data_IF_723685646067
#
_entry.id   IF_723685646067
#
_cell.length_a   1.000
_cell.length_b   1.000
_cell.length_c   1.000
_cell.angle_alpha   90.00
_cell.angle_beta   90.00
_cell.angle_gamma   90.00
#
_symmetry.space_group_name_H-M   'P 1'
#
loop_
_entity.id
_entity.type
_entity.pdbx_description
1 polymer ?
#
# COMPACT_ATOMS: atom_id res chain seq x y z
N UNK A 1 -5.95 6.07 -12.48
CA UNK A 1 -5.52 6.87 -11.25
C UNK A 1 -4.49 6.56 -10.24
N UNK A 2 -2.94 7.10 -10.90
CA UNK A 2 -1.70 6.89 -10.57
C UNK A 2 -1.35 8.09 -9.89
N UNK A 3 -0.39 8.02 -8.68
CA UNK A 3 -0.24 9.27 -8.01
C UNK A 3 -0.24 9.72 -6.28
N UNK A 4 0.49 9.90 -5.76
CA UNK A 4 0.28 9.67 -4.31
C UNK A 4 -0.95 10.95 -4.09
N UNK A 5 -1.53 11.46 -4.73
CA UNK A 5 -2.55 12.03 -4.69
C UNK A 5 -3.79 10.97 -4.10
N UNK A 6 -4.12 10.01 -5.15
CA UNK A 6 -4.60 8.80 -4.91
C UNK A 6 -4.95 8.21 -3.57
N UNK A 7 -3.29 7.80 -3.53
CA UNK A 7 -3.01 6.73 -1.88
C UNK A 7 -3.14 8.27 -0.63
N UNK A 8 -2.72 9.40 -0.65
CA UNK A 8 -3.17 10.19 0.43
C UNK A 8 -4.70 11.07 0.76
N UNK A 9 -5.47 11.41 -0.91
CA UNK A 9 -6.39 11.90 -0.59
C UNK A 9 -7.87 11.46 -1.03
N UNK A 10 -6.97 9.56 -1.39
CA UNK A 10 -8.27 8.93 -1.48
C UNK A 10 -8.88 8.05 -0.76
N UNK A 11 -9.90 7.46 -0.87
CA UNK A 11 -10.30 6.61 0.10
C UNK A 11 -9.75 5.68 0.78
N UNK A 12 -8.37 5.04 0.40
CA UNK A 12 -7.44 3.91 0.93
C UNK A 12 -6.55 4.93 1.74
N UNK A 13 -6.46 6.53 2.17
CA UNK A 13 -6.09 7.04 3.18
C UNK A 13 -6.92 6.99 4.81
N UNK A 14 -6.79 5.52 5.04
CA UNK A 14 -8.00 5.09 6.07
C UNK A 14 -8.63 6.06 7.07
N UNK A 15 -7.41 6.39 7.56
CA UNK A 15 -7.34 7.22 8.90
C UNK A 15 -7.52 8.54 9.11
N UNK A 16 -6.83 9.41 7.57
CA UNK A 16 -6.17 10.60 7.62
C UNK A 16 -8.10 11.37 6.88
N UNK A 17 -8.72 10.29 6.21
CA UNK A 17 -9.89 10.59 5.35
C UNK A 17 -11.00 10.89 6.10
N UNK A 18 -10.73 9.71 7.68
CA UNK A 18 -12.30 9.79 8.59
C UNK A 18 -13.39 10.30 8.69
N UNK A 19 -13.39 11.81 8.40
CA UNK A 19 -14.22 12.90 8.47
C UNK A 19 -14.86 13.78 7.14
N UNK A 20 -14.00 12.78 6.15
CA UNK A 20 -14.64 12.94 4.36
C UNK A 20 -15.83 11.98 3.95
N UNK A 21 -16.99 12.90 3.64
CA UNK A 21 -18.22 12.00 3.36
C UNK A 21 -17.85 10.47 2.56
N UNK A 22 -17.35 10.14 2.15
CA UNK A 22 -17.03 9.17 1.38
C UNK A 22 -15.89 7.79 2.06
N UNK A 23 -15.23 8.53 3.23
CA UNK A 23 -14.16 8.01 3.76
C UNK A 23 -14.74 6.36 4.01
N UNK A 24 -13.34 5.17 4.21
CA UNK A 24 -13.96 4.25 4.22
C UNK A 24 -13.88 3.57 6.04
N UNK A 25 -13.54 4.66 6.65
CA UNK A 25 -13.54 4.40 8.22
C UNK A 25 -14.08 5.90 8.62
N UNK A 26 -15.44 6.09 8.12
CA UNK A 26 -16.23 7.35 7.88
C UNK A 26 -17.57 6.75 9.06
N UNK A 27 -18.21 7.55 9.06
CA UNK A 27 -19.42 7.51 10.30
C UNK A 27 -20.37 6.36 10.12
N UNK A 28 -20.11 5.64 8.67
CA UNK A 28 -21.29 4.07 8.89
C UNK A 28 -19.82 3.28 8.78
N UNK A 29 -18.62 3.10 9.45
CA UNK A 29 -18.38 2.26 9.29
C UNK A 29 -18.29 0.82 9.74
N UNK A 30 -18.84 0.34 10.85
CA UNK A 30 -19.71 -0.77 11.28
C UNK A 30 -21.14 -1.63 10.06
N UNK A 31 -21.05 -0.82 9.55
CA UNK A 31 -22.07 -0.49 7.98
C UNK A 31 -21.24 -2.07 7.19
N UNK A 32 -20.05 -1.55 7.02
CA UNK A 32 -19.34 -2.44 6.22
C UNK A 32 -18.21 -2.91 7.05
N UNK A 33 -17.93 -2.71 7.69
CA UNK A 33 -16.99 -3.31 8.61
C UNK A 33 -16.98 -4.11 10.08
N UNK A 34 -16.83 -5.30 10.69
CA UNK A 34 -16.58 -5.61 11.78
C UNK A 34 -15.06 -5.62 12.51
N UNK A 35 -15.33 -5.41 13.98
CA UNK A 35 -13.96 -5.19 14.59
C UNK A 35 -14.03 -6.36 15.33
N UNK A 36 -13.26 -7.34 15.72
CA UNK A 36 -13.52 -7.93 17.06
C UNK A 36 -11.81 -8.23 17.57
N UNK A 37 -11.67 -8.17 18.60
CA UNK A 37 -10.41 -8.34 19.52
C UNK A 37 -10.27 -9.88 19.42
N UNK A 38 -8.55 -9.99 18.12
CA UNK A 38 -8.24 -11.12 17.93
C UNK A 38 -7.11 -11.62 19.43
N UNK A 39 -6.45 -10.99 19.64
CA UNK A 39 -5.23 -11.46 20.48
C UNK A 39 -4.56 -9.89 21.24
N UNK A 40 -3.99 -9.81 21.84
CA UNK A 40 -2.93 -9.03 22.65
C UNK A 40 -1.63 -9.46 22.52
N UNK A 41 -1.06 -8.85 21.86
CA UNK A 41 -0.12 -9.06 22.27
C UNK A 41 1.03 -8.18 22.37
N UNK A 42 3.02 -8.74 22.81
CA UNK A 42 3.73 -7.71 23.40
C UNK A 42 4.80 -7.82 22.36
N UNK A 43 5.19 -6.30 22.01
CA UNK A 43 5.83 -6.16 21.10
C UNK A 43 6.91 -5.34 21.45
N UNK A 44 7.78 -5.44 21.61
CA UNK A 44 9.16 -4.29 22.49
C UNK A 44 9.11 -3.68 23.88
N UNK A 45 8.15 -4.81 24.69
CA UNK A 45 7.92 -5.14 26.19
C UNK A 45 6.41 -3.71 26.50
N UNK A 46 5.76 -3.51 25.26
CA UNK A 46 4.85 -2.80 25.39
C UNK A 46 3.72 -3.46 24.43
N UNK A 47 2.33 -3.75 25.57
CA UNK A 47 1.21 -4.18 24.80
C UNK A 47 0.55 -3.69 23.62
N UNK A 48 0.26 -4.19 22.64
CA UNK A 48 -0.52 -4.05 21.89
C UNK A 48 -1.80 -4.89 21.65
N UNK A 49 -3.58 -4.34 21.56
CA UNK A 49 -4.51 -5.23 21.00
C UNK A 49 -4.06 -5.42 19.46
N UNK A 50 -4.12 -6.29 19.21
CA UNK A 50 -4.90 -6.80 17.49
C UNK A 50 -5.91 -7.37 17.62
N UNK A 51 -6.71 -6.19 16.39
CA UNK A 51 -8.23 -5.98 16.09
C UNK A 51 -8.26 -6.59 14.88
N UNK A 52 -9.32 -7.69 14.65
CA UNK A 52 -9.47 -8.13 13.18
C UNK A 52 -10.27 -7.35 12.38
N UNK A 53 -9.88 -6.93 11.21
CA UNK A 53 -11.31 -6.59 10.60
C UNK A 53 -11.58 -7.53 9.52
N UNK A 54 -13.17 -7.53 9.67
CA UNK A 54 -13.54 -8.29 8.69
C UNK A 54 -15.11 -7.66 8.27
N UNK A 55 -15.83 -8.57 7.12
CA UNK A 55 -16.76 -7.85 7.18
C UNK A 55 -17.63 -7.69 7.99
N UNK A 56 -18.88 -6.37 7.46
CA UNK A 56 -19.48 -5.98 8.39
C UNK A 56 -21.13 -6.34 7.61
N UNK A 57 -22.13 -5.77 7.84
CA UNK A 57 -23.64 -6.10 7.00
C UNK A 57 -23.58 -5.58 5.60
N UNK A 58 -22.43 -4.69 5.03
CA UNK A 58 -22.86 -4.46 3.55
C UNK A 58 -21.87 -4.45 2.89
N UNK A 59 -20.97 -4.25 1.58
CA UNK A 59 -20.22 -4.31 0.97
C UNK A 59 -19.87 -3.10 0.83
N UNK A 60 -18.10 -2.93 0.94
CA UNK A 60 -17.51 -1.59 0.80
C UNK A 60 -17.30 -1.38 -0.52
N UNK A 61 -17.25 -0.42 -0.92
CA UNK A 61 -17.15 0.35 -1.96
C UNK A 61 -16.28 1.76 -2.38
N UNK A 62 -15.53 1.92 -3.79
CA UNK A 62 -14.47 2.78 -3.24
C UNK A 62 -15.47 3.91 -4.16
N UNK A 63 -16.37 4.02 -4.77
CA UNK A 63 -17.32 5.07 -5.37
C UNK A 63 -16.60 6.36 -6.48
N UNK A 64 -15.52 5.55 -7.33
CA UNK A 64 -15.05 5.86 -7.78
C UNK A 64 -15.62 6.19 -9.29
N UNK A 65 -15.63 7.52 -9.67
CA UNK A 65 -16.37 8.40 -10.61
C UNK A 65 -15.43 7.46 -12.35
N UNK A 66 -16.58 6.95 -12.84
CA UNK A 66 -16.88 6.48 -14.00
C UNK A 66 -16.11 5.02 -14.31
N UNK A 67 -15.82 4.62 -12.68
CA UNK A 67 -15.05 2.59 -12.32
C UNK A 67 -15.84 1.86 -11.65
N UNK A 68 -16.59 1.06 -12.11
CA UNK A 68 -16.90 0.07 -11.53
C UNK A 68 -16.36 -0.93 -10.32
N UNK A 69 -16.18 -0.42 -8.42
CA UNK A 69 -15.34 -0.74 -7.88
C UNK A 69 -16.02 -0.55 -6.35
N UNK A 70 -16.90 -1.59 -6.44
CA UNK A 70 -17.82 -1.42 -5.40
C UNK A 70 -18.40 -3.12 -4.95
N UNK A 71 -19.16 -3.43 -4.14
CA UNK A 71 -18.97 -4.86 -3.97
C UNK A 71 -17.79 -5.71 -3.12
N UNK A 72 -16.52 -5.17 -2.37
CA UNK A 72 -15.94 -5.75 -1.69
C UNK A 72 -16.26 -6.11 -0.04
N UNK A 73 -15.79 -6.80 0.22
CA UNK A 73 -15.00 -7.39 1.65
C UNK A 73 -13.95 -6.73 2.09
N UNK A 74 -14.29 -6.31 3.71
CA UNK A 74 -12.23 -5.85 4.31
C UNK A 74 -11.90 -7.07 4.84
N UNK A 75 -10.53 -7.26 4.56
CA UNK A 75 -9.77 -8.36 5.44
C UNK A 75 -8.74 -7.69 6.06
N UNK A 76 -8.58 -7.91 7.26
CA UNK A 76 -6.99 -6.96 7.75
C UNK A 76 -7.19 -7.57 9.28
N UNK A 77 -5.90 -6.08 9.91
CA UNK A 77 -6.11 -6.14 11.63
C UNK A 77 -5.71 -4.90 11.66
N UNK A 78 -5.59 -4.29 12.59
CA UNK A 78 -5.54 -2.91 12.97
C UNK A 78 -4.59 -3.24 14.43
N UNK A 79 -3.45 -2.48 14.42
CA UNK A 79 -2.34 -2.95 15.60
C UNK A 79 -2.37 -1.41 16.45
N UNK A 80 -3.03 -1.55 17.64
CA UNK A 80 -3.22 -0.05 19.00
C UNK A 80 -2.71 -0.46 20.13
N UNK A 81 -1.34 0.33 20.53
CA UNK A 81 -1.19 0.24 21.42
C UNK A 81 -2.12 0.07 22.92
N UNK A 82 -1.77 -0.19 23.62
CA UNK A 82 -3.00 -1.07 24.89
C UNK A 82 -2.93 0.42 26.03
N UNK A 83 -1.58 1.15 26.07
CA UNK A 83 -1.50 2.10 27.23
C UNK A 83 -2.05 3.51 26.71
N UNK A 84 -2.16 3.94 25.57
CA UNK A 84 -2.75 5.21 24.89
C UNK A 84 -3.19 5.13 24.11
N UNK A 85 -3.69 3.96 23.28
CA UNK A 85 -4.63 3.76 21.96
C UNK A 85 -4.35 4.43 20.90
N UNK A 86 -3.22 4.46 20.39
CA UNK A 86 -2.54 4.86 19.41
C UNK A 86 -2.33 4.14 18.01
N UNK A 87 -2.34 4.12 17.04
CA UNK A 87 -2.32 3.07 15.83
C UNK A 87 -1.06 2.90 16.00
N UNK A 88 -0.59 1.80 15.74
CA UNK A 88 0.80 1.64 15.31
C UNK A 88 0.85 0.66 13.62
N UNK A 89 -0.20 0.12 13.47
CA UNK A 89 0.19 -0.42 11.94
C UNK A 89 -1.44 -0.66 11.38
N UNK A 90 -1.71 -0.77 10.38
CA UNK A 90 -2.82 -0.97 10.07
C UNK A 90 -2.63 -2.14 8.77
N UNK A 91 -2.94 -3.11 8.71
CA UNK A 91 -3.23 -3.90 7.19
C UNK A 91 -4.76 -4.20 6.96
N UNK A 92 -4.98 -3.90 6.06
CA UNK A 92 -6.36 -3.87 4.92
C UNK A 92 -5.78 -4.32 3.93
N UNK A 93 -6.97 -5.38 3.30
CA UNK A 93 -7.09 -5.73 1.98
C UNK A 93 -8.76 -5.59 1.47
N UNK A 94 -8.83 -5.14 0.45
CA UNK A 94 -10.33 -5.43 0.00
C UNK A 94 -10.25 -6.60 -1.02
N UNK A 95 -11.21 -7.36 -0.62
CA UNK A 95 -11.02 -8.69 -1.51
C UNK A 95 -12.97 -8.66 -2.22
N UNK A 96 -12.75 -9.16 -3.74
CA UNK A 96 -14.00 -9.13 -4.38
C UNK A 96 -14.85 -10.26 -3.42
N UNK A 97 -16.54 -9.73 -3.53
CA UNK A 97 -17.16 -9.93 -2.45
C UNK A 97 -18.86 -10.49 -3.14
N UNK A 98 -19.17 -9.46 -3.97
CA UNK A 98 -20.22 -9.92 -4.42
C UNK A 98 -20.08 -10.39 -5.69
N UNK A 99 -21.50 -11.00 -6.31
CA UNK A 99 -21.24 -12.00 -7.26
C UNK A 99 -20.18 -11.48 -8.94
N UNK A 100 -21.17 -9.69 -8.80
CA UNK A 100 -20.93 -9.02 -10.03
C UNK A 100 -19.16 -8.67 -9.84
N UNK A 101 -19.03 -8.35 -8.52
CA UNK A 101 -17.35 -7.80 -8.38
C UNK A 101 -16.72 -9.17 -8.16
N UNK A 102 -16.96 -10.73 -7.98
CA UNK A 102 -16.01 -11.98 -8.38
C UNK A 102 -15.94 -11.95 -9.74
N UNK A 103 -17.01 -12.02 -10.35
CA UNK A 103 -16.58 -12.38 -11.88
C UNK A 103 -16.11 -11.04 -12.62
N UNK A 104 -16.11 -10.02 -12.23
CA UNK A 104 -15.41 -9.10 -13.29
C UNK A 104 -13.95 -8.65 -12.30
N UNK A 105 -13.42 -8.96 -11.37
CA UNK A 105 -12.52 -9.15 -10.63
C UNK A 105 -11.69 -10.63 -11.49
N UNK A 106 -11.96 -11.63 -11.36
CA UNK A 106 -11.68 -12.77 -12.27
C UNK A 106 -11.40 -12.51 -13.90
N UNK A 107 -12.87 -12.00 -14.20
CA UNK A 107 -12.30 -12.15 -15.87
C UNK A 107 -11.65 -10.74 -16.44
N UNK A 108 -11.32 -9.66 -15.46
CA UNK A 108 -10.24 -8.65 -15.72
C UNK A 108 -9.07 -8.44 -15.06
N UNK A 109 -9.16 -8.66 -14.05
CA UNK A 109 -7.93 -8.65 -12.87
C UNK A 109 -7.56 -10.00 -12.58
N UNK A 110 -7.62 -11.32 -13.02
CA UNK A 110 -7.50 -12.49 -12.48
C UNK A 110 -7.40 -12.94 -11.04
N UNK A 111 -7.55 -11.52 -10.36
CA UNK A 111 -7.33 -11.14 -8.83
C UNK A 111 -8.49 -11.74 -8.03
N UNK A 112 -7.85 -12.33 -6.40
CA UNK A 112 -8.79 -12.55 -5.46
C UNK A 112 -8.34 -11.36 -4.54
N UNK A 113 -7.65 -10.43 -4.52
CA UNK A 113 -7.48 -9.41 -3.79
C UNK A 113 -7.07 -8.10 -4.54
N UNK A 114 -7.91 -7.20 -4.81
CA UNK A 114 -8.09 -5.97 -5.61
C UNK A 114 -7.07 -4.97 -5.13
N UNK A 115 -7.45 -4.64 -3.71
CA UNK A 115 -6.54 -3.34 -2.63
C UNK A 115 -5.90 -4.14 -1.38
N UNK A 116 -4.43 -4.39 -1.59
CA UNK A 116 -4.09 -4.27 -0.16
C UNK A 116 -3.21 -3.01 0.37
N UNK A 117 -3.79 -3.26 0.94
CA UNK A 117 -2.65 -1.65 2.03
C UNK A 117 -1.81 -1.80 3.36
N UNK A 118 -0.88 -1.32 3.60
CA UNK A 118 -0.32 -1.67 5.22
C UNK A 118 0.41 0.11 5.59
N UNK A 119 -0.07 0.03 6.47
CA UNK A 119 -0.03 1.87 7.11
C UNK A 119 0.82 1.55 8.37
N UNK A 120 2.16 1.89 8.91
CA UNK A 120 3.11 1.56 9.62
C UNK A 120 3.20 2.96 10.25
N UNK A 121 3.13 3.36 11.39
CA UNK A 121 3.43 4.47 12.12
C UNK A 121 4.48 4.33 13.34
N UNK A 122 5.42 5.14 13.57
CA UNK A 122 6.71 5.03 14.59
C UNK A 122 6.09 6.44 15.01
N UNK A 123 6.51 6.21 16.45
CA UNK A 123 6.28 7.41 17.65
C UNK A 123 7.44 8.10 17.80
N UNK A 124 7.00 9.08 17.73
CA UNK A 124 8.63 10.31 17.94
C UNK A 124 7.81 11.38 18.86
N UNK A 125 8.32 11.99 19.93
CA UNK A 125 7.84 12.78 20.49
C UNK A 125 6.54 12.47 20.99
N UNK A 126 6.37 11.49 21.43
CA UNK A 126 4.81 11.60 21.84
C UNK A 126 3.66 11.32 20.86
N UNK A 127 3.89 11.62 19.58
CA UNK A 127 3.15 11.58 18.68
C UNK A 127 3.87 10.27 17.54
N UNK A 128 2.28 9.77 16.93
CA UNK A 128 2.50 8.83 16.01
C UNK A 128 2.53 9.40 14.42
N UNK A 129 3.91 9.32 13.29
CA UNK A 129 4.07 9.92 12.37
C UNK A 129 3.80 8.40 11.63
N UNK A 130 3.41 8.78 10.72
CA UNK A 130 3.40 6.99 9.55
C UNK A 130 5.33 7.41 9.01
N UNK A 131 5.37 6.34 9.06
CA UNK A 131 6.75 5.06 8.68
C UNK A 131 7.14 4.90 7.63
N UNK A 132 6.09 3.83 7.26
CA UNK A 132 6.01 3.28 5.92
C UNK A 132 4.81 3.04 5.79
N UNK A 133 4.18 3.02 4.08
CA UNK A 133 3.40 3.10 3.31
C UNK A 133 3.27 1.84 2.22
N UNK A 134 2.48 0.71 2.25
CA UNK A 134 2.18 -0.48 1.09
C UNK A 134 1.39 0.02 0.51
N UNK A 135 1.04 -0.41 -1.24
CA UNK A 135 0.27 -0.06 -1.34
C UNK A 135 0.46 -0.85 -2.92
N UNK A 136 -0.41 -2.31 -2.98
CA UNK A 136 -0.66 -3.43 -4.02
C UNK A 136 -2.10 -2.97 -4.38
N UNK A 137 -2.12 -3.02 -5.96
CA UNK A 137 -3.23 -3.45 -6.64
C UNK A 137 -3.12 -3.92 -8.23
N UNK A 138 -4.23 -4.35 -8.62
CA UNK A 138 -4.02 -5.36 -10.30
C UNK A 138 -4.36 -4.01 -11.01
N UNK A 139 -4.08 -3.33 -11.90
CA UNK A 139 -4.17 -2.54 -12.60
C UNK A 139 -4.27 -3.56 -14.47
N UNK A 140 -4.80 -2.98 -15.29
CA UNK A 140 -5.62 -3.33 -16.66
C UNK A 140 -4.11 -2.42 -17.92
N UNK A 141 -3.74 -3.53 -18.40
CA UNK A 141 -2.85 -2.45 -19.45
C UNK A 141 -3.74 -2.64 -20.58
N UNK A 142 -4.13 -3.28 -21.26
CA UNK A 142 -5.14 -3.53 -22.49
C UNK A 142 -6.38 -3.93 -23.01
N UNK A 143 -7.31 -2.86 -22.34
CA UNK A 143 -8.70 -2.94 -22.10
C UNK A 143 -9.67 -3.20 -23.37
N UNK A 144 -10.31 -4.35 -23.71
CA UNK A 144 -10.76 -4.71 -25.16
C UNK A 144 -10.03 -5.31 -26.49
N UNK A 145 -9.86 -5.83 -25.91
CA UNK A 145 -8.99 -6.94 -27.85
C UNK A 145 -10.01 -6.08 -28.58
N UNK A 146 -9.89 -4.96 -29.62
CA UNK A 146 -10.80 -4.81 -30.30
C UNK A 146 -10.26 -5.42 -32.05
N UNK A 147 -10.73 -6.70 -32.24
CA UNK A 147 -10.16 -7.62 -33.35
C UNK A 147 -10.87 -7.45 -34.52
N UNK A 148 -10.48 -6.89 -35.24
CA UNK A 148 -11.36 -6.75 -36.53
C UNK A 148 -11.53 -8.32 -37.48
N UNK A 149 -10.60 -9.08 -36.94
CA UNK A 149 -10.70 -10.43 -37.87
C UNK A 149 -10.71 -11.52 -36.85
N UNK A 150 -11.38 -12.51 -36.81
CA UNK A 150 -11.31 -13.76 -35.91
C UNK A 150 -9.89 -14.52 -35.44
N UNK A 151 -9.70 -13.94 -33.79
CA UNK A 151 -8.56 -14.50 -32.92
C UNK A 151 -8.08 -15.73 -32.56
N UNK A 152 -7.14 -16.18 -32.94
CA UNK A 152 -6.77 -17.96 -32.58
C UNK A 152 -6.86 -17.84 -30.93
N UNK A 153 -7.52 -18.96 -30.30
CA UNK A 153 -7.66 -19.52 -28.82
C UNK A 153 -6.11 -18.98 -28.45
N UNK A 154 -4.97 -19.73 -28.94
CA UNK A 154 -3.39 -19.08 -28.36
C UNK A 154 -3.43 -17.56 -28.50
N UNK A 155 -3.69 -16.73 -29.72
CA UNK A 155 -3.52 -15.43 -28.91
C UNK A 155 -4.93 -14.70 -27.82
N UNK A 156 -5.76 -15.31 -28.18
CA UNK A 156 -7.14 -14.95 -26.95
C UNK A 156 -6.33 -15.52 -25.66
N UNK A 157 -5.46 -16.34 -25.03
CA UNK A 157 -5.11 -16.93 -24.13
C UNK A 157 -4.18 -15.91 -23.76
N UNK A 158 -3.24 -15.35 -24.63
CA UNK A 158 -1.72 -14.79 -24.30
C UNK A 158 -2.61 -13.25 -23.79
N UNK A 159 -3.44 -12.59 -24.78
CA UNK A 159 -4.16 -11.70 -24.38
C UNK A 159 -4.60 -11.28 -23.14
N UNK A 160 -5.41 -12.61 -22.71
CA UNK A 160 -6.02 -13.01 -21.40
C UNK A 160 -4.80 -12.64 -20.34
N UNK A 161 -3.52 -13.36 -20.03
CA UNK A 161 -2.76 -13.05 -19.73
C UNK A 161 -1.78 -11.78 -19.05
N UNK A 162 -1.73 -11.06 -20.73
CA UNK A 162 -0.82 -9.45 -20.39
C UNK A 162 -1.76 -8.96 -20.43
N UNK A 163 -3.17 -9.21 -20.16
CA UNK A 163 -4.35 -8.41 -20.31
C UNK A 163 -4.28 -6.97 -18.63
N UNK A 164 -3.57 -7.53 -18.01
CA UNK A 164 -3.39 -6.77 -16.32
C UNK A 164 -1.81 -7.22 -15.93
N UNK A 165 -1.42 -6.01 -14.77
CA UNK A 165 -0.20 -6.31 -14.40
C UNK A 165 -0.51 -5.88 -12.48
N UNK A 166 0.08 -6.49 -11.81
CA UNK A 166 0.06 -5.92 -10.34
C UNK A 166 1.21 -4.47 -10.37
N UNK A 167 0.64 -3.08 -9.44
CA UNK A 167 1.44 -2.50 -9.34
C UNK A 167 1.42 -2.07 -7.66
N UNK A 168 2.47 -2.41 -7.24
CA UNK A 168 2.88 -2.26 -5.75
C UNK A 168 3.61 -0.76 -5.91
N UNK A 169 3.06 0.15 -5.00
CA UNK A 169 3.48 1.38 -4.46
C UNK A 169 4.17 1.54 -2.88
N UNK A 170 5.03 1.91 -2.99
CA UNK A 170 5.94 1.86 -1.27
C UNK A 170 6.59 3.11 -1.08
N UNK A 171 6.26 4.09 -0.02
CA UNK A 171 6.51 5.12 0.59
C UNK A 171 7.29 5.05 1.66
N UNK A 172 8.26 5.14 1.84
CA UNK A 172 9.43 5.03 3.49
C UNK A 172 9.55 6.14 3.73
N UNK A 173 9.42 6.98 5.14
CA UNK A 173 9.29 8.45 5.53
C UNK A 173 10.83 7.83 6.34
N UNK A 174 12.28 8.59 5.50
CA UNK A 174 13.35 8.69 6.36
C UNK A 174 13.17 10.04 7.56
N UNK A 175 12.60 11.13 7.15
CA UNK A 175 12.70 12.04 8.80
C UNK A 175 11.58 12.49 8.63
N UNK A 176 11.50 12.69 10.15
CA UNK A 176 10.69 13.60 10.97
C UNK A 176 11.20 15.40 10.91
N UNK A 177 10.44 15.84 10.18
CA UNK A 177 10.90 17.26 10.64
C UNK A 177 9.79 17.49 11.39
N UNK A 178 10.12 18.61 12.45
CA UNK A 178 9.13 19.47 13.48
C UNK A 178 9.31 21.03 13.65
N UNK A 179 10.43 21.61 12.92
CA UNK A 179 10.61 22.54 13.22
C UNK A 179 9.43 23.43 12.41
N UNK A 180 9.10 24.56 13.20
CA UNK A 180 7.80 25.29 12.63
C UNK A 180 8.52 25.69 11.28
N UNK A 181 9.22 27.10 11.59
CA UNK A 181 9.95 27.66 10.23
C UNK A 181 10.40 26.81 8.85
N UNK A 182 10.66 25.68 8.93
CA UNK A 182 10.81 24.50 7.54
C UNK A 182 9.58 24.27 7.70
N UNK A 183 8.34 23.75 8.51
CA UNK A 183 7.26 23.64 7.80
C UNK A 183 6.71 24.61 7.34
N UNK A 184 6.54 25.77 8.14
CA UNK A 184 6.03 27.19 6.87
C UNK A 184 6.52 27.25 5.77
N UNK A 185 7.86 27.30 5.80
CA UNK A 185 8.73 27.11 4.11
C UNK A 185 8.11 26.23 3.07
N UNK A 186 8.24 25.16 4.01
CA UNK A 186 7.44 24.34 2.59
C UNK A 186 6.15 24.20 2.55
N UNK A 187 5.31 24.55 3.42
CA UNK A 187 4.05 24.91 3.28
C UNK A 187 3.97 25.75 1.96
N UNK A 188 4.67 27.25 1.96
CA UNK A 188 4.34 28.06 1.18
C UNK A 188 4.82 28.00 -0.27
N UNK A 189 5.40 26.87 -0.41
CA UNK A 189 5.59 26.20 -2.23
C UNK A 189 4.82 25.54 -2.21
N UNK A 190 5.19 25.69 -4.08
CA UNK A 190 3.69 25.00 -5.07
C UNK A 190 4.24 23.22 -5.34
N UNK A 191 3.30 22.55 -4.63
CA UNK A 191 3.67 21.01 -4.05
C UNK A 191 3.29 20.49 -5.72
N UNK A 192 4.67 19.95 -6.01
CA UNK A 192 4.11 18.68 -7.44
C UNK A 192 3.73 17.71 -6.60
N UNK A 193 2.22 17.15 -6.48
CA UNK A 193 2.30 15.49 -6.14
C UNK A 193 2.52 15.00 -7.21
N UNK A 194 2.65 14.91 -8.31
CA UNK A 194 3.25 14.08 -9.29
C UNK A 194 4.98 13.50 -9.13
N UNK A 195 5.03 12.57 -8.07
CA UNK A 195 6.12 11.53 -8.17
C UNK A 195 6.89 10.83 -9.53
N UNK A 196 6.23 11.04 -10.22
CA UNK A 196 6.33 10.21 -11.85
C UNK A 196 7.01 11.48 -12.59
N UNK A 197 7.21 12.52 -12.60
CA UNK A 197 6.99 13.70 -13.06
C UNK A 197 8.60 13.61 -13.44
N UNK A 198 9.36 13.55 -14.23
CA UNK A 198 10.63 13.71 -14.43
C UNK A 198 11.67 14.72 -13.22
N UNK A 199 12.01 14.44 -12.21
CA UNK A 199 12.47 15.94 -11.64
C UNK A 199 14.07 15.71 -11.52
N UNK A 200 14.86 16.92 -11.49
CA UNK A 200 15.94 17.72 -11.95
C UNK A 200 17.10 16.44 -11.07
N UNK A 201 17.88 15.93 -11.28
CA UNK A 201 18.74 15.53 -10.26
C UNK A 201 19.48 15.95 -9.53
N UNK A 202 19.21 15.24 -8.28
CA UNK A 202 19.78 16.24 -6.82
C UNK A 202 21.35 15.40 -6.73
N UNK A 203 22.03 16.02 -7.02
CA UNK A 203 23.10 15.49 -6.82
C UNK A 203 23.90 15.69 -5.25
N UNK A 204 23.61 16.80 -4.94
CA UNK A 204 23.66 16.62 -3.57
C UNK A 204 23.15 15.44 -2.60
N UNK A 205 21.22 15.23 -2.53
CA UNK A 205 21.40 14.50 -2.13
C UNK A 205 22.20 12.87 -2.56
N UNK A 206 22.32 12.75 -3.84
CA UNK A 206 22.83 11.39 -3.77
C UNK A 206 24.63 11.48 -3.69
N UNK A 207 24.93 12.78 -3.17
CA UNK A 207 26.07 12.35 -2.65
C UNK A 207 26.74 12.15 -1.18
N UNK A 208 24.97 12.22 -0.64
CA UNK A 208 25.23 11.94 1.05
C UNK A 208 24.36 10.90 1.37
N UNK A 209 23.86 10.26 -0.17
CA UNK A 209 22.51 9.23 0.25
C UNK A 209 23.29 8.10 0.30
N UNK A 210 23.82 7.68 1.39
CA UNK A 210 24.39 6.19 1.58
C UNK A 210 23.23 5.04 1.53
N UNK A 211 23.09 4.88 0.11
CA UNK A 211 22.69 3.30 0.00
C UNK A 211 23.38 2.47 0.80
N UNK A 212 23.21 1.28 1.69
CA UNK A 212 23.97 0.70 2.68
C UNK A 212 24.73 -0.01 1.82
N UNK A 213 25.97 0.42 2.08
CA UNK A 213 27.60 0.21 1.68
C UNK A 213 27.29 -0.64 2.56
N UNK A 214 27.60 -2.00 1.81
CA UNK A 214 28.33 -3.28 2.42
C UNK A 214 29.48 -2.64 3.56
N UNK A 215 29.13 -3.11 4.75
CA UNK A 215 29.85 -2.84 5.61
C UNK A 215 31.19 -3.92 5.02
N UNK A 216 32.39 -3.15 6.11
CA UNK A 216 33.64 -3.68 6.00
C UNK A 216 34.05 -5.58 6.60
N UNK A 217 32.74 -5.54 7.43
CA UNK A 217 32.72 -7.03 8.05
C UNK A 217 31.40 -7.66 6.53
N UNK A 218 30.79 -7.49 5.92
CA UNK A 218 29.93 -7.45 5.18
C UNK A 218 31.04 -8.25 3.87
N UNK A 219 31.41 -7.33 3.24
CA UNK A 219 32.71 -7.45 2.16
C UNK A 219 33.42 -8.82 2.56
N UNK A 220 34.17 -8.77 3.79
CA UNK A 220 34.91 -9.40 4.41
C UNK A 220 34.19 -10.88 4.60
N UNK A 221 33.14 -11.10 4.95
CA UNK A 221 32.11 -12.36 4.89
C UNK A 221 32.16 -12.79 3.35
N UNK A 222 31.77 -11.91 2.03
CA UNK A 222 31.71 -11.97 1.31
C UNK A 222 33.13 -13.28 0.40
N UNK A 223 33.94 -12.02 0.89
CA UNK A 223 35.09 -13.29 0.73
C UNK A 223 35.45 -14.03 1.13
N UNK A 224 35.06 -14.44 2.05
CA UNK A 224 35.42 -15.65 3.20
C UNK A 224 34.55 -17.00 3.03
N UNK A 225 33.20 -16.71 2.03
CA UNK A 225 32.70 -17.43 1.44
C UNK A 225 32.47 -18.05 0.31
N UNK A 226 33.34 -16.93 -0.73
CA UNK A 226 33.46 -17.22 -1.92
C UNK A 226 34.90 -17.49 -2.19
N UNK A 227 36.00 -17.89 -0.99
CA UNK A 227 37.22 -18.96 -0.70
C UNK A 227 36.53 -19.78 -0.35
N UNK A 228 35.78 -20.21 0.56
CA UNK A 228 35.35 -21.76 0.92
C UNK A 228 34.14 -22.63 -0.04
N UNK A 229 33.44 -21.87 -0.59
CA UNK A 229 32.74 -22.19 -1.82
C UNK A 229 33.77 -21.92 -3.53
N UNK A 230 34.54 -23.45 -3.69
CA UNK A 230 34.89 -23.08 -5.14
C UNK A 230 34.07 -23.00 -6.12
N UNK A 231 32.85 -22.68 -6.57
CA UNK A 231 31.88 -22.00 -7.58
C UNK A 231 32.09 -22.00 -8.74
N UNK A 232 33.67 -22.80 -9.07
CA UNK A 232 34.06 -23.12 -10.32
C UNK A 232 34.42 -24.92 -9.90
N UNK A 233 33.88 -25.71 -10.89
CA UNK A 233 34.21 -26.57 -11.11
C UNK A 233 35.45 -26.71 -12.27
N UNK A 234 36.58 -27.53 -11.66
CA UNK A 234 37.52 -27.65 -12.67
C UNK A 234 36.30 -28.29 -14.09
#
# INVERSE_FOLDING_TARGET
MNGLQNIFQGKLNVFRNVNDAKALFGEDILSNHHFELDTILVDSDRKLYKIEISKGREYVGLDTKGIYNEGYEPKGWLYIYYDNYAIKKLEYELIPASPAQKARSKRLLNSTVNHKLIITYKEFQDKMYPSYIYYETPKLVNVGLKADKKVTDAELAKYNEERFYYTIQEILFSEIIVEHESIKAALSNNWDMDIFSPKPYNKTFWSTYNVLLESEADEKLIQDLSKRASLFKE
#
